data_IF_941856555614
#
_entry.id   IF_941856555614
#
_cell.length_a   1.000
_cell.length_b   1.000
_cell.length_c   1.000
_cell.angle_alpha   90.00
_cell.angle_beta   90.00
_cell.angle_gamma   90.00
#
_symmetry.space_group_name_H-M   'P 1'
#
loop_
_entity.id
_entity.type
_entity.pdbx_description
1 polymer ?
#
# COMPACT_ATOMS: atom_id res chain seq x y z
N UNK A 1 20.60 -0.83 3.38
CA UNK A 1 19.21 0.36 3.61
C UNK A 1 19.81 1.00 5.18
N UNK A 2 18.74 2.05 5.78
CA UNK A 2 18.84 1.89 6.95
C UNK A 2 18.15 1.48 7.65
N UNK A 3 17.83 1.34 9.09
CA UNK A 3 17.22 1.04 9.68
C UNK A 3 15.94 1.33 9.79
N UNK A 4 14.98 0.57 10.75
CA UNK A 4 13.88 0.77 10.86
C UNK A 4 14.01 1.87 11.99
N UNK A 5 13.57 3.42 12.56
CA UNK A 5 13.83 3.86 13.51
C UNK A 5 13.05 3.40 14.85
N UNK A 6 11.88 2.90 14.30
CA UNK A 6 11.11 2.32 15.47
C UNK A 6 11.67 0.85 15.79
N UNK A 7 12.29 0.05 15.16
CA UNK A 7 13.08 -0.73 15.44
C UNK A 7 12.61 -2.03 15.12
N UNK A 8 11.51 -1.82 13.79
CA UNK A 8 11.14 -3.13 13.72
C UNK A 8 10.26 -4.31 14.42
N UNK A 9 9.85 -5.24 13.76
CA UNK A 9 8.84 -6.18 14.36
C UNK A 9 10.02 -7.67 14.11
N UNK A 10 9.81 -8.40 15.27
CA UNK A 10 9.75 -9.96 15.15
C UNK A 10 8.95 -10.98 15.27
N UNK A 11 7.59 -10.62 15.02
CA UNK A 11 6.68 -11.44 15.48
C UNK A 11 6.76 -12.82 14.54
N UNK A 12 7.53 -12.89 13.61
CA UNK A 12 7.73 -13.61 12.07
C UNK A 12 6.16 -13.91 11.57
N UNK A 13 5.46 -12.68 11.13
CA UNK A 13 4.16 -12.59 10.54
C UNK A 13 3.25 -13.64 11.49
N UNK A 14 3.06 -13.75 12.74
CA UNK A 14 2.41 -14.61 13.50
C UNK A 14 1.36 -13.52 14.40
N UNK A 15 1.46 -12.20 14.51
CA UNK A 15 0.76 -11.62 14.89
C UNK A 15 0.19 -10.57 13.99
N UNK A 16 0.77 -10.14 13.01
CA UNK A 16 0.81 -9.37 12.09
C UNK A 16 0.63 -10.12 10.41
N UNK A 17 -0.21 -9.19 9.84
CA UNK A 17 0.01 -9.97 8.36
C UNK A 17 1.51 -10.23 7.46
N UNK A 18 1.41 -11.13 6.70
CA UNK A 18 3.01 -11.10 5.80
C UNK A 18 2.74 -9.81 5.40
N UNK A 19 4.03 -9.50 4.73
CA UNK A 19 4.43 -7.92 4.12
C UNK A 19 4.13 -8.64 2.86
N UNK A 20 3.64 -7.66 2.15
CA UNK A 20 2.85 -7.77 0.56
C UNK A 20 4.07 -7.60 -0.51
N UNK A 21 5.16 -6.79 0.06
CA UNK A 21 6.35 -6.92 -0.96
C UNK A 21 7.50 -7.24 -0.37
N UNK A 22 8.02 -7.81 0.72
CA UNK A 22 9.06 -8.35 1.44
C UNK A 22 8.79 -9.71 2.56
N UNK A 23 8.02 -10.64 1.85
CA UNK A 23 7.47 -11.63 3.34
C UNK A 23 8.85 -12.35 3.94
N UNK A 24 10.03 -12.44 3.13
CA UNK A 24 11.39 -13.00 3.60
C UNK A 24 12.51 -12.09 3.40
N UNK A 25 13.20 -12.24 4.30
CA UNK A 25 14.50 -11.71 4.09
C UNK A 25 15.53 -12.86 3.30
N UNK A 26 16.04 -12.35 1.94
CA UNK A 26 17.07 -13.58 1.37
C UNK A 26 17.97 -13.71 1.84
N UNK A 27 18.50 -12.58 3.05
CA UNK A 27 19.76 -13.01 3.43
C UNK A 27 20.09 -13.40 4.71
N UNK A 28 18.79 -13.53 5.62
CA UNK A 28 19.28 -14.38 6.72
C UNK A 28 17.47 -15.14 7.20
N UNK A 29 16.52 -15.59 6.40
CA UNK A 29 15.21 -16.31 6.08
C UNK A 29 14.51 -15.49 7.45
N UNK A 30 14.52 -14.54 7.70
CA UNK A 30 14.18 -13.98 8.64
C UNK A 30 12.33 -13.80 7.84
N UNK A 31 11.11 -14.12 8.53
CA UNK A 31 9.91 -14.17 7.90
C UNK A 31 9.14 -12.56 8.37
N UNK A 32 8.78 -11.79 7.35
CA UNK A 32 8.59 -10.44 7.61
C UNK A 32 7.51 -10.47 7.66
N UNK A 33 6.73 -9.62 8.28
CA UNK A 33 5.27 -8.66 8.69
C UNK A 33 5.12 -7.57 8.16
N UNK A 34 4.05 -7.18 7.72
CA UNK A 34 3.50 -6.07 7.09
C UNK A 34 3.79 -4.51 7.59
N UNK A 35 4.56 -4.92 8.95
CA UNK A 35 5.12 -3.71 10.21
C UNK A 35 6.26 -3.32 9.57
N UNK A 36 7.18 -4.57 8.88
CA UNK A 36 8.59 -4.40 8.48
C UNK A 36 8.45 -3.52 7.00
N UNK A 37 9.28 -2.32 7.15
CA UNK A 37 8.40 -1.90 5.63
C UNK A 37 9.53 -1.90 4.73
N UNK A 38 9.56 -2.35 3.46
CA UNK A 38 10.43 -3.02 2.53
C UNK A 38 11.78 -2.05 1.99
N UNK A 39 11.49 -0.64 2.32
CA UNK A 39 12.79 0.14 2.09
C UNK A 39 13.43 0.30 3.10
N UNK A 40 13.47 -0.75 4.44
CA UNK A 40 14.42 -0.52 5.43
C UNK A 40 14.94 -1.78 5.32
N UNK A 41 16.15 -1.78 6.23
CA UNK A 41 16.83 -2.79 6.41
C UNK A 41 15.79 -3.77 7.18
N UNK A 42 16.77 -5.38 6.68
CA UNK A 42 16.04 -6.33 7.87
C UNK A 42 16.60 -6.07 9.68
N UNK A 43 15.84 -6.20 10.06
CA UNK A 43 15.87 -5.69 11.66
C UNK A 43 16.84 -7.25 12.61
N UNK A 44 16.80 -8.10 11.63
CA UNK A 44 17.57 -9.34 12.47
C UNK A 44 18.92 -8.78 11.83
N UNK A 45 19.12 -9.06 10.66
CA UNK A 45 21.00 -9.02 10.01
C UNK A 45 21.11 -7.27 9.44
N UNK A 46 20.49 -6.39 9.73
CA UNK A 46 20.38 -5.34 8.67
C UNK A 46 20.81 -5.17 7.44
N UNK A 47 20.57 -6.16 6.33
CA UNK A 47 20.81 -6.53 5.24
C UNK A 47 19.28 -5.54 4.35
N UNK A 48 19.85 -5.30 2.88
CA UNK A 48 18.49 -4.81 2.53
C UNK A 48 17.91 -5.98 2.07
N UNK A 49 16.54 -5.25 2.15
CA UNK A 49 15.14 -6.33 2.24
C UNK A 49 15.36 -6.19 0.27
N UNK A 50 15.08 -5.32 -0.52
CA UNK A 50 14.86 -5.16 -1.65
C UNK A 50 16.61 -4.76 -2.24
N UNK A 51 16.79 -5.32 -3.70
CA UNK A 51 17.50 -4.67 -4.53
C UNK A 51 16.90 -3.44 -4.81
N UNK A 52 18.00 -2.52 -5.38
CA UNK A 52 17.79 -1.55 -5.53
C UNK A 52 17.22 -0.65 -6.71
N UNK A 53 16.98 -1.45 -7.92
CA UNK A 53 15.38 -1.35 -8.88
C UNK A 53 14.51 -2.12 -8.53
N UNK A 54 14.63 -2.85 -7.62
CA UNK A 54 12.86 -3.25 -6.98
C UNK A 54 12.24 -2.27 -6.02
N UNK A 55 13.18 -1.52 -5.63
CA UNK A 55 12.53 -0.60 -4.75
C UNK A 55 11.89 0.59 -5.74
N UNK A 56 12.95 0.88 -6.89
CA UNK A 56 12.52 1.77 -7.43
C UNK A 56 11.17 1.57 -8.40
N UNK A 57 11.66 0.11 -9.08
CA UNK A 57 10.34 -0.64 -9.71
C UNK A 57 8.91 -0.28 -8.78
N UNK A 58 9.01 -0.14 -7.45
CA UNK A 58 8.10 -1.03 -6.36
C UNK A 58 7.68 0.50 -5.98
N UNK A 59 8.66 1.82 -6.40
CA UNK A 59 7.71 2.72 -5.93
C UNK A 59 7.11 3.69 -7.21
N UNK A 60 7.80 3.27 -8.11
CA UNK A 60 7.26 3.67 -9.43
C UNK A 60 5.49 2.87 -9.82
N UNK A 61 4.93 1.61 -9.35
CA UNK A 61 4.25 1.07 -9.29
C UNK A 61 3.54 1.33 -8.35
N UNK A 62 3.69 2.41 -6.93
CA UNK A 62 2.51 2.63 -6.12
C UNK A 62 2.11 4.29 -6.85
N UNK A 63 3.21 4.72 -7.20
CA UNK A 63 2.99 6.11 -7.63
C UNK A 63 1.58 5.99 -9.13
N UNK A 64 1.64 5.03 -9.79
CA UNK A 64 0.54 4.62 -10.50
C UNK A 64 -0.55 4.22 -9.84
N UNK A 65 -0.34 3.58 -8.89
CA UNK A 65 -1.51 2.66 -7.88
C UNK A 65 -2.12 4.11 -7.51
N UNK A 66 -1.36 4.90 -6.82
CA UNK A 66 -2.14 6.30 -6.02
C UNK A 66 -2.74 7.24 -7.75
N UNK A 67 -2.18 7.36 -8.06
CA UNK A 67 -2.97 8.31 -9.39
C UNK A 67 -4.30 7.83 -10.39
N UNK A 68 -4.08 5.93 -10.21
CA UNK A 68 -5.18 5.77 -10.68
C UNK A 68 -6.18 5.66 -9.50
N UNK A 69 -5.89 5.68 -8.30
CA UNK A 69 -6.86 5.57 -7.65
C UNK A 69 -7.74 7.12 -7.02
N UNK A 70 -6.80 8.07 -7.35
CA UNK A 70 -7.08 9.59 -7.33
C UNK A 70 -8.41 9.90 -8.52
N UNK A 71 -7.69 9.10 -9.80
CA UNK A 71 -8.63 9.32 -10.73
C UNK A 71 -10.14 8.77 -10.39
N UNK A 72 -10.27 7.40 -9.79
CA UNK A 72 -11.14 7.05 -10.11
C UNK A 72 -12.15 7.77 -8.95
N UNK A 73 -11.38 7.83 -7.63
CA UNK A 73 -12.49 9.00 -6.02
C UNK A 73 -13.06 9.95 -6.92
N UNK A 74 -12.38 10.77 -7.91
CA UNK A 74 -12.56 12.19 -8.70
C UNK A 74 -14.20 11.57 -9.58
N UNK A 75 -13.72 10.51 -10.25
CA UNK A 75 -14.97 10.45 -11.58
C UNK A 75 -15.72 9.60 -10.52
N UNK A 76 -15.93 9.43 -9.36
CA UNK A 76 -16.58 8.78 -8.57
C UNK A 76 -17.80 10.15 -7.79
N UNK A 77 -16.75 11.13 -7.76
CA UNK A 77 -17.58 12.46 -7.33
C UNK A 77 -18.03 13.05 -7.68
N UNK A 78 -17.83 12.94 -9.37
CA UNK A 78 -18.58 13.68 -10.55
C UNK A 78 -19.60 13.01 -10.66
N UNK A 79 -19.67 11.99 -10.89
CA UNK A 79 -21.28 10.97 -10.87
C UNK A 79 -22.13 11.26 -9.91
N UNK A 80 -21.67 10.99 -8.45
CA UNK A 80 -22.39 11.32 -8.09
C UNK A 80 -23.03 12.88 -7.65
N UNK A 81 -22.55 13.79 -7.93
CA UNK A 81 -23.06 15.16 -8.23
C UNK A 81 -23.78 15.53 -9.73
N UNK A 82 -23.71 14.15 -10.40
CA UNK A 82 -24.44 14.79 -11.44
C UNK A 82 -26.03 13.91 -11.08
N UNK A 83 -25.99 12.72 -10.66
CA UNK A 83 -26.92 11.81 -10.20
C UNK A 83 -27.69 12.18 -9.14
N UNK A 84 -27.04 13.25 -7.97
CA UNK A 84 -27.87 14.14 -6.85
C UNK A 84 -28.62 15.47 -8.29
N UNK A 85 -28.07 15.99 -9.05
CA UNK A 85 -28.73 16.81 -9.75
C UNK A 85 -30.01 16.88 -10.77
N UNK A 86 -29.87 15.04 -10.80
CA UNK A 86 -30.77 14.60 -11.85
C UNK A 86 -32.03 13.60 -10.99
N UNK A 87 -31.74 13.77 -9.81
CA UNK A 87 -32.72 13.35 -8.59
C UNK A 87 -33.31 14.87 -7.96
N UNK A 88 -32.83 15.89 -7.79
CA UNK A 88 -33.27 17.13 -7.43
C UNK A 88 -33.92 17.55 -8.95
N UNK A 89 -34.11 17.29 -10.01
CA UNK A 89 -34.95 17.53 -11.00
C UNK A 89 -35.92 16.66 -11.52
N UNK A 90 -35.94 15.47 -10.95
CA UNK A 90 -36.90 14.50 -11.14
C UNK A 90 -38.32 14.94 -10.31
N UNK A 91 -39.38 14.67 -11.24
CA UNK A 91 -40.72 14.82 -10.59
C UNK A 91 -40.85 13.75 -9.91
N UNK A 92 -41.48 13.51 -8.74
CA UNK A 92 -41.32 12.39 -8.37
C UNK A 92 -42.82 11.18 -8.76
N UNK A 93 -42.51 10.04 -8.89
CA UNK A 93 -43.59 9.16 -9.58
C UNK A 93 -44.42 9.00 -8.41
N UNK A 94 -45.73 9.46 -8.15
CA UNK A 94 -47.04 8.78 -7.35
C UNK A 94 -47.59 7.89 -7.75
N UNK A 95 -46.89 6.64 -6.67
CA UNK A 95 -47.25 5.55 -7.07
C UNK A 95 -48.29 4.81 -5.57
#
# INVERSE_FOLDING_TARGET
GARDPKGGCFCKARIHDLSPYTPICKSCGLVLCAVNLPFYACPSCAAPLMAPSAREALALQLSDQIDATLAREEAARLQALEDARKAAGAFPSLS
#
